data_IF_099303500641
#
_entry.id   IF_099303500641
#
_cell.length_a   1.000
_cell.length_b   1.000
_cell.length_c   1.000
_cell.angle_alpha   90.00
_cell.angle_beta   90.00
_cell.angle_gamma   90.00
#
_symmetry.space_group_name_H-M   'P 1'
#
loop_
_entity.id
_entity.type
_entity.pdbx_description
1 polymer ?
#
# COMPACT_ATOMS: atom_id res chain seq x y z
N UNK A 1 -19.41 -7.57 12.89
CA UNK A 1 -21.29 -7.19 12.69
C UNK A 1 -20.84 -5.72 11.85
N UNK A 2 -20.64 -4.39 12.36
CA UNK A 2 -20.66 -2.92 12.23
C UNK A 2 -19.58 -2.96 11.24
N UNK A 3 -18.46 -3.50 10.96
CA UNK A 3 -17.58 -3.32 9.71
C UNK A 3 -18.43 -3.92 8.35
N UNK A 4 -19.17 -5.01 8.48
CA UNK A 4 -19.88 -5.86 7.13
C UNK A 4 -20.62 -5.15 6.50
N UNK A 5 -21.27 -3.64 7.66
CA UNK A 5 -22.46 -2.94 7.23
C UNK A 5 -21.75 -1.89 6.82
N UNK A 6 -20.66 -0.94 7.04
CA UNK A 6 -19.66 -0.23 6.10
C UNK A 6 -19.60 -0.84 5.37
N UNK A 7 -19.09 -1.56 5.07
CA UNK A 7 -18.36 -2.23 3.73
C UNK A 7 -19.22 -2.36 2.61
N UNK A 8 -20.90 -2.79 3.06
CA UNK A 8 -21.94 -3.00 2.09
C UNK A 8 -23.12 -1.56 1.65
N UNK A 9 -22.76 -0.42 2.85
CA UNK A 9 -22.66 0.81 2.75
C UNK A 9 -21.98 1.22 2.06
N UNK A 10 -21.15 1.12 1.45
CA UNK A 10 -19.80 1.79 0.78
C UNK A 10 -20.00 1.06 -1.11
N UNK A 11 -19.92 0.21 -1.02
CA UNK A 11 -20.99 -0.81 -2.05
C UNK A 11 -22.49 -0.59 -2.71
N UNK A 12 -22.86 -0.09 -1.82
CA UNK A 12 -24.18 0.21 -2.07
C UNK A 12 -24.20 1.78 -2.77
N UNK A 13 -23.18 2.35 -2.25
CA UNK A 13 -22.94 3.82 -3.00
C UNK A 13 -22.03 3.82 -4.28
N UNK A 14 -21.25 2.57 -4.40
CA UNK A 14 -20.73 2.81 -5.44
C UNK A 14 -21.34 2.11 -6.55
N UNK A 15 -22.14 1.67 -6.10
CA UNK A 15 -23.12 0.83 -7.18
C UNK A 15 -24.18 2.42 -7.97
N UNK A 16 -24.77 3.47 -6.92
CA UNK A 16 -24.86 5.14 -7.17
C UNK A 16 -23.80 5.83 -8.26
N UNK A 17 -22.27 5.41 -7.36
CA UNK A 17 -21.56 6.07 -7.95
C UNK A 17 -21.15 5.89 -10.07
N UNK A 18 -21.55 4.92 -10.16
CA UNK A 18 -21.65 4.24 -11.77
C UNK A 18 -22.65 5.09 -12.57
N UNK A 19 -23.05 5.79 -11.88
CA UNK A 19 -23.91 6.81 -13.12
C UNK A 19 -23.49 8.25 -13.26
N UNK A 20 -22.37 8.27 -12.42
CA UNK A 20 -21.44 9.80 -12.33
C UNK A 20 -19.98 9.93 -12.49
N UNK A 21 -19.45 8.59 -11.95
CA UNK A 21 -18.02 8.39 -12.18
C UNK A 21 -17.37 8.49 -13.31
N UNK A 22 -16.11 9.29 -12.96
CA UNK A 22 -15.41 9.00 -14.12
C UNK A 22 -15.01 7.80 -14.75
N UNK A 23 -14.96 7.16 -15.96
CA UNK A 23 -13.88 5.93 -15.98
C UNK A 23 -12.68 5.89 -17.08
N UNK A 24 -12.51 6.71 -17.94
CA UNK A 24 -11.14 7.50 -18.62
C UNK A 24 -10.01 7.33 -17.42
N UNK A 25 -8.95 6.84 -17.62
CA UNK A 25 -8.00 6.90 -16.62
C UNK A 25 -7.22 7.49 -17.47
N UNK A 26 -7.18 8.44 -18.44
CA UNK A 26 -5.92 9.07 -19.11
C UNK A 26 -5.37 10.10 -18.75
N UNK A 27 -6.26 10.68 -17.91
CA UNK A 27 -5.88 12.33 -17.62
C UNK A 27 -4.95 11.99 -15.94
N UNK A 28 -5.15 10.90 -15.35
CA UNK A 28 -4.31 10.11 -14.46
C UNK A 28 -2.88 9.84 -14.65
N UNK A 29 -2.78 8.91 -15.99
CA UNK A 29 -2.18 8.19 -16.04
C UNK A 29 -0.98 9.75 -16.84
N UNK A 30 -1.59 10.57 -17.68
CA UNK A 30 -0.86 11.83 -18.28
C UNK A 30 -0.22 12.15 -17.11
N UNK A 31 -1.10 12.77 -16.02
CA UNK A 31 -0.44 13.37 -15.35
C UNK A 31 0.67 12.39 -14.39
N UNK A 32 0.56 11.25 -13.95
CA UNK A 32 1.95 10.38 -13.27
C UNK A 32 2.92 10.47 -14.41
N UNK A 33 2.82 9.99 -15.82
CA UNK A 33 4.03 10.34 -16.57
C UNK A 33 4.71 11.71 -16.73
N UNK A 34 3.99 12.90 -16.68
CA UNK A 34 4.37 14.33 -16.28
C UNK A 34 4.91 14.60 -14.93
N UNK A 35 4.95 13.25 -13.47
CA UNK A 35 5.03 13.44 -12.45
C UNK A 35 6.70 12.78 -12.34
N UNK A 36 6.58 11.36 -13.37
CA UNK A 36 7.90 10.76 -13.94
C UNK A 36 8.98 11.47 -14.52
N UNK A 37 8.59 12.62 -15.01
CA UNK A 37 9.59 12.73 -16.03
C UNK A 37 10.46 14.35 -15.00
N UNK A 38 9.72 15.04 -13.89
CA UNK A 38 9.98 15.79 -13.28
C UNK A 38 10.80 15.30 -12.02
N UNK A 39 10.51 13.86 -11.39
CA UNK A 39 11.25 13.24 -10.24
C UNK A 39 12.58 12.98 -10.58
N UNK A 40 13.68 13.61 -9.90
CA UNK A 40 14.92 13.07 -9.78
C UNK A 40 15.12 12.01 -8.93
N UNK A 41 14.53 10.44 -9.52
CA UNK A 41 14.80 9.36 -8.75
C UNK A 41 16.16 8.79 -9.60
N UNK A 42 16.60 7.83 -9.19
CA UNK A 42 17.71 6.97 -9.39
C UNK A 42 17.71 5.35 -8.59
N UNK A 43 17.61 4.42 -9.27
CA UNK A 43 17.82 3.45 -8.41
C UNK A 43 19.02 2.48 -9.16
N UNK A 44 19.94 1.59 -8.41
CA UNK A 44 20.98 1.06 -8.92
C UNK A 44 21.39 -0.12 -8.18
N UNK A 45 21.50 -1.66 -9.21
CA UNK A 45 21.78 -2.47 -8.61
C UNK A 45 23.22 -2.45 -8.14
N UNK A 46 23.61 -2.55 -6.70
CA UNK A 46 24.81 -2.86 -6.03
C UNK A 46 25.02 -4.13 -5.32
N UNK A 47 26.28 -4.44 -5.13
CA UNK A 47 26.78 -5.96 -4.12
C UNK A 47 26.04 -5.42 -3.01
N UNK A 48 25.26 -6.72 -1.99
CA UNK A 48 24.91 -6.83 -0.73
C UNK A 48 25.80 -6.26 0.35
N UNK A 49 26.85 -6.36 -0.05
CA UNK A 49 28.31 -6.40 0.86
C UNK A 49 28.43 -4.13 0.87
N UNK A 50 27.91 -4.03 -0.34
CA UNK A 50 28.12 -2.41 -0.46
C UNK A 50 26.88 -1.44 0.52
N UNK A 51 26.17 -2.19 0.82
CA UNK A 51 24.74 -1.86 1.23
C UNK A 51 25.32 -0.40 2.66
N UNK A 52 25.50 0.08 2.31
CA UNK A 52 25.28 0.88 3.77
C UNK A 52 24.70 0.76 4.81
N UNK A 53 24.85 0.64 6.40
CA UNK A 53 24.40 0.49 7.63
C UNK A 53 24.11 -0.74 6.88
N UNK A 54 23.87 -1.74 6.63
CA UNK A 54 23.26 -3.11 6.74
C UNK A 54 24.83 -4.27 7.30
N UNK A 55 24.34 -5.48 7.48
CA UNK A 55 25.34 -5.99 8.64
C UNK A 55 24.61 -7.52 8.36
N UNK A 56 26.18 -8.33 8.27
CA UNK A 56 25.80 -10.06 8.35
C UNK A 56 26.08 -10.22 9.47
N UNK A 57 25.28 -11.10 10.73
CA UNK A 57 25.90 -12.04 11.63
C UNK A 57 26.75 -13.29 11.65
N UNK A 58 27.05 -13.46 12.78
CA UNK A 58 27.78 -14.88 12.68
C UNK A 58 26.66 -15.92 12.16
N UNK A 59 25.61 -15.94 12.33
CA UNK A 59 24.25 -17.15 11.43
C UNK A 59 24.16 -16.59 10.45
N UNK A 60 24.81 -15.77 9.37
CA UNK A 60 24.82 -15.30 8.10
C UNK A 60 23.55 -14.62 7.60
N UNK A 61 22.97 -14.34 8.54
CA UNK A 61 21.53 -12.96 8.45
C UNK A 61 22.09 -11.45 8.52
N UNK A 62 21.30 -11.42 7.72
CA UNK A 62 21.31 -9.69 7.19
C UNK A 62 20.81 -9.01 7.65
N UNK A 63 21.06 -7.88 8.36
CA UNK A 63 20.12 -6.68 9.05
C UNK A 63 20.56 -5.22 9.26
N UNK A 64 19.54 -4.30 8.89
CA UNK A 64 20.11 -2.75 9.68
C UNK A 64 20.45 -2.96 10.57
N UNK A 65 21.61 -1.88 11.06
CA UNK A 65 22.48 -1.31 11.99
C UNK A 65 21.31 -0.71 13.07
N UNK A 66 20.32 -0.49 12.42
CA UNK A 66 19.41 -0.19 13.27
C UNK A 66 18.23 -0.34 14.40
N UNK A 67 18.29 -1.54 13.92
CA UNK A 67 16.61 -2.37 13.99
C UNK A 67 15.95 -2.20 13.04
N UNK A 68 15.71 -0.88 12.55
CA UNK A 68 14.15 -0.72 11.44
C UNK A 68 14.54 -1.53 10.01
N UNK A 69 13.51 -1.77 9.33
CA UNK A 69 13.21 -2.26 8.10
C UNK A 69 12.82 -3.62 8.02
N UNK A 70 13.99 -4.39 7.50
CA UNK A 70 13.53 -5.73 7.64
C UNK A 70 14.67 -6.43 7.65
N UNK A 71 14.80 -7.86 8.31
CA UNK A 71 16.23 -9.00 7.91
C UNK A 71 15.97 -9.74 6.81
N UNK A 72 17.06 -10.19 6.20
CA UNK A 72 17.07 -11.70 5.70
C UNK A 72 17.87 -12.58 6.07
N UNK A 73 17.01 -13.39 6.30
CA UNK A 73 17.34 -15.04 7.38
C UNK A 73 17.31 -16.36 6.37
N UNK A 74 17.17 -17.08 7.34
CA UNK A 74 17.10 -18.58 6.39
C UNK A 74 16.12 -19.28 7.39
N UNK A 75 16.06 -20.18 6.14
CA UNK A 75 14.13 -21.12 6.84
C UNK A 75 13.87 -22.53 6.11
N UNK A 76 14.59 -23.49 6.96
CA UNK A 76 14.22 -24.74 6.47
C UNK A 76 12.47 -25.12 6.35
N UNK A 77 12.08 -25.69 5.14
CA UNK A 77 10.88 -25.94 4.82
C UNK A 77 10.67 -27.31 5.11
N UNK A 78 9.90 -28.09 5.65
CA UNK A 78 9.49 -29.96 5.85
C UNK A 78 8.35 -29.86 5.57
N UNK A 79 7.45 -30.71 4.95
CA UNK A 79 6.10 -31.01 4.62
C UNK A 79 6.09 -32.62 5.55
N UNK A 80 4.64 -32.57 5.40
CA UNK A 80 4.82 -33.84 5.99
C UNK A 80 4.99 -34.79 5.07
N UNK A 81 4.86 -36.35 5.34
CA UNK A 81 5.50 -37.79 4.41
C UNK A 81 4.15 -37.88 3.77
N UNK A 82 4.31 -37.58 2.22
CA UNK A 82 3.27 -37.90 1.11
C UNK A 82 2.52 -36.52 0.95
N UNK A 83 2.42 -35.59 1.56
CA UNK A 83 1.56 -34.49 1.08
C UNK A 83 2.16 -33.66 -0.06
N UNK A 84 3.40 -33.62 0.01
CA UNK A 84 3.93 -33.06 -1.54
C UNK A 84 4.83 -34.16 -1.87
N UNK A 85 5.38 -33.28 -3.37
CA UNK A 85 6.19 -33.74 -4.38
C UNK A 85 7.53 -33.90 -3.54
N UNK A 86 7.63 -32.32 -2.99
CA UNK A 86 9.04 -32.12 -2.69
C UNK A 86 8.50 -32.15 -0.66
N UNK A 87 9.95 -32.82 0.05
CA UNK A 87 9.31 -33.01 0.98
C UNK A 87 10.03 -31.96 1.91
N UNK A 88 10.96 -31.25 1.28
CA UNK A 88 11.57 -30.09 2.02
C UNK A 88 12.88 -29.45 1.37
N UNK A 89 13.27 -28.13 1.61
CA UNK A 89 13.99 -27.04 0.99
C UNK A 89 14.13 -25.79 2.86
N UNK A 90 15.47 -25.41 1.23
CA UNK A 90 15.69 -24.37 2.33
C UNK A 90 15.81 -23.03 1.38
N UNK A 91 15.25 -22.08 1.77
CA UNK A 91 15.41 -20.29 1.31
C UNK A 91 16.04 -19.26 2.45
N UNK A 92 16.14 -18.51 1.32
CA UNK A 92 16.30 -17.04 2.19
C UNK A 92 14.83 -16.27 2.07
N UNK A 93 14.60 -15.76 3.79
CA UNK A 93 13.54 -14.91 3.74
C UNK A 93 13.34 -13.64 4.61
N UNK A 94 12.76 -12.59 3.79
CA UNK A 94 12.12 -11.31 4.61
C UNK A 94 11.82 -11.37 5.85
N UNK A 95 12.25 -11.28 6.71
CA UNK A 95 11.28 -10.92 8.51
C UNK A 95 11.28 -9.39 8.43
N UNK A 96 10.13 -8.88 8.80
CA UNK A 96 9.49 -7.84 9.28
C UNK A 96 8.45 -8.05 10.54
N UNK A 97 8.61 -7.94 11.54
CA UNK A 97 7.82 -8.35 12.61
C UNK A 97 6.92 -7.48 12.28
N UNK A 98 6.86 -5.79 12.51
CA UNK A 98 5.87 -5.01 13.09
C UNK A 98 4.74 -4.59 11.98
N UNK A 99 4.43 -5.26 10.64
CA UNK A 99 4.28 -5.08 9.60
C UNK A 99 3.68 -3.32 9.46
N UNK A 100 2.94 -3.64 8.93
CA UNK A 100 2.50 -2.01 8.21
C UNK A 100 1.19 -1.78 7.88
N UNK A 101 0.63 -0.70 7.58
CA UNK A 101 -0.92 0.01 7.29
C UNK A 101 -0.80 0.11 5.82
N UNK A 102 -2.18 -0.12 5.46
CA UNK A 102 -2.35 0.12 3.67
C UNK A 102 -3.64 0.87 3.68
N UNK A 103 -3.78 1.84 3.76
CA UNK A 103 -4.93 2.53 3.67
C UNK A 103 -5.93 3.67 2.48
N UNK A 104 -7.06 3.16 2.10
CA UNK A 104 -7.40 4.28 1.02
C UNK A 104 -8.34 4.93 2.05
N UNK A 105 -8.24 6.68 1.17
CA UNK A 105 -8.99 7.56 2.09
C UNK A 105 -10.45 7.42 0.88
N UNK A 106 -11.41 7.78 0.39
CA UNK A 106 -12.59 7.65 0.03
C UNK A 106 -13.20 8.68 0.68
N UNK A 107 -14.07 9.38 -0.71
CA UNK A 107 -14.85 10.43 -0.44
C UNK A 107 -16.52 10.20 -1.15
N UNK A 108 -17.39 10.81 -1.20
CA UNK A 108 -18.12 11.30 -2.18
C UNK A 108 -18.22 12.67 -2.58
N UNK A 109 -18.64 12.94 -3.84
CA UNK A 109 -19.53 14.18 -4.15
C UNK A 109 -20.00 13.71 -5.34
N UNK A 110 -21.23 15.35 -5.28
CA UNK A 110 -22.11 14.63 -6.16
C UNK A 110 -21.90 14.71 -7.60
N UNK A 111 -20.79 15.57 -8.09
CA UNK A 111 -20.73 15.42 -9.73
C UNK A 111 -19.63 14.33 -10.23
N UNK A 112 -19.30 13.76 -9.21
CA UNK A 112 -18.05 12.76 -9.49
C UNK A 112 -18.13 11.00 -8.87
N UNK A 113 -19.61 11.27 -7.56
CA UNK A 113 -19.62 10.03 -7.37
C UNK A 113 -18.39 9.44 -5.68
N UNK A 114 -18.61 8.30 -5.41
CA UNK A 114 -17.25 7.87 -4.60
C UNK A 114 -15.84 7.84 -5.66
N UNK A 115 -14.62 8.75 -5.18
CA UNK A 115 -13.43 9.06 -5.67
C UNK A 115 -12.25 8.06 -3.93
N UNK A 116 -11.39 7.22 -4.74
CA UNK A 116 -10.62 7.03 -3.72
C UNK A 116 -9.46 7.85 -3.65
N UNK A 117 -8.46 8.51 -2.69
CA UNK A 117 -7.47 9.41 -3.22
C UNK A 117 -6.03 8.23 -3.30
N UNK A 118 -5.62 8.35 -4.53
CA UNK A 118 -4.52 7.46 -4.69
C UNK A 118 -3.30 8.51 -4.48
N UNK A 119 -1.57 7.97 -3.92
CA UNK A 119 -0.65 8.48 -3.28
C UNK A 119 0.31 7.95 -5.04
N UNK A 120 0.92 9.23 -5.29
CA UNK A 120 2.19 8.60 -6.37
C UNK A 120 3.31 8.44 -5.59
N UNK A 121 3.26 7.68 -5.54
CA UNK A 121 4.90 7.24 -4.41
C UNK A 121 6.25 6.51 -5.61
N UNK A 122 6.88 7.22 -5.25
CA UNK A 122 8.56 6.16 -5.45
C UNK A 122 8.81 5.23 -4.65
N UNK A 123 9.16 4.14 -5.45
CA UNK A 123 9.50 3.09 -4.69
C UNK A 123 10.98 2.39 -5.48
N UNK A 124 11.91 2.04 -4.69
CA UNK A 124 13.37 1.73 -5.40
C UNK A 124 12.76 0.03 -5.99
N UNK A 125 12.55 -0.34 -5.63
CA UNK A 125 12.44 -1.39 -6.53
C UNK A 125 10.89 -2.01 -7.99
N UNK A 126 10.36 -0.48 -7.85
CA UNK A 126 9.03 -0.23 -9.19
C UNK A 126 9.77 0.28 -10.12
N UNK A 127 9.16 -0.83 -11.18
CA UNK A 127 9.74 -0.56 -12.98
C UNK A 127 9.23 0.84 -13.08
N UNK A 128 9.87 1.66 -13.61
CA UNK A 128 9.36 3.35 -13.90
C UNK A 128 9.22 4.55 -12.64
N UNK A 129 9.39 3.44 -11.77
CA UNK A 129 10.03 4.29 -10.09
C UNK A 129 8.57 4.78 -9.18
N UNK A 130 7.78 5.08 -10.27
CA UNK A 130 6.88 6.21 -9.71
C UNK A 130 5.23 5.35 -9.98
N UNK A 131 4.61 4.61 -8.90
CA UNK A 131 3.33 4.21 -9.31
C UNK A 131 2.11 4.98 -8.29
N UNK A 132 0.51 4.66 -8.95
CA UNK A 132 -0.33 4.99 -8.07
C UNK A 132 -0.26 3.98 -6.93
N UNK A 133 -0.30 4.55 -5.64
CA UNK A 133 0.20 3.63 -4.49
C UNK A 133 -1.20 4.10 -3.41
N UNK A 134 -1.71 3.35 -2.09
CA UNK A 134 -2.74 3.70 -1.02
C UNK A 134 -2.27 5.38 -0.78
N UNK A 135 -3.30 6.17 -0.29
CA UNK A 135 -2.98 7.23 0.75
C UNK A 135 -2.25 6.99 1.60
N UNK A 136 -1.88 6.11 2.60
CA UNK A 136 -1.21 5.74 3.24
C UNK A 136 -0.54 4.30 3.17
N UNK A 137 0.94 4.38 2.80
CA UNK A 137 1.79 3.65 2.72
C UNK A 137 2.84 3.13 4.02
N UNK A 138 2.49 2.61 5.10
CA UNK A 138 3.80 2.82 5.94
C UNK A 138 3.71 1.87 7.24
N UNK A 139 5.00 1.43 7.60
CA UNK A 139 4.82 0.76 8.85
C UNK A 139 4.32 1.13 10.18
N UNK A 140 3.69 0.57 11.13
CA UNK A 140 3.76 1.11 12.25
C UNK A 140 4.48 1.51 13.16
N UNK A 141 5.79 1.09 12.70
CA UNK A 141 7.17 1.71 13.36
C UNK A 141 7.06 3.34 12.91
N UNK A 142 6.96 3.39 12.10
CA UNK A 142 6.87 5.04 11.10
C UNK A 142 5.73 5.75 11.87
N UNK A 143 4.81 5.31 11.77
CA UNK A 143 3.09 5.75 12.20
C UNK A 143 3.50 6.60 13.50
N UNK A 144 4.05 5.41 14.33
CA UNK A 144 4.31 5.38 16.21
C UNK A 144 5.45 6.67 16.10
N UNK A 145 6.42 6.29 15.47
CA UNK A 145 7.65 6.85 15.89
C UNK A 145 8.24 7.99 15.54
N UNK A 146 7.45 8.86 14.92
CA UNK A 146 7.25 10.72 14.03
C UNK A 146 7.05 11.40 14.78
N UNK A 147 7.04 11.82 15.46
CA UNK A 147 6.77 13.31 15.63
C UNK A 147 6.97 14.19 14.73
N UNK A 148 5.98 15.42 14.78
CA UNK A 148 5.73 16.93 13.81
C UNK A 148 5.58 16.19 12.19
N UNK A 149 6.69 17.02 11.68
CA UNK A 149 6.52 17.08 10.01
C UNK A 149 7.17 15.65 9.28
N UNK A 150 7.58 14.68 9.76
CA UNK A 150 7.93 13.15 9.42
C UNK A 150 6.83 12.44 9.64
N UNK A 151 5.64 12.80 10.37
CA UNK A 151 4.69 11.82 10.19
C UNK A 151 4.45 11.37 8.85
N UNK A 152 3.81 10.09 8.39
CA UNK A 152 3.33 9.79 7.74
C UNK A 152 2.04 10.76 7.30
N UNK A 153 1.81 11.10 6.01
CA UNK A 153 0.89 12.41 5.46
C UNK A 153 -0.55 11.27 5.83
N UNK A 154 -1.75 12.11 6.03
CA UNK A 154 -3.06 11.89 6.20
C UNK A 154 -2.87 10.45 7.75
N UNK A 155 -2.00 10.18 8.34
CA UNK A 155 -1.85 9.20 9.68
C UNK A 155 -2.63 9.53 10.77
N UNK A 156 -3.19 10.94 10.88
CA UNK A 156 -4.29 11.41 12.10
C UNK A 156 -5.59 10.54 11.37
N UNK A 157 -5.61 10.39 10.05
CA UNK A 157 -7.17 9.28 9.39
C UNK A 157 -7.41 7.99 9.71
N UNK A 158 -6.54 7.56 10.19
CA UNK A 158 -6.25 6.21 10.54
C UNK A 158 -6.49 6.18 12.08
N UNK A 159 -6.81 6.95 12.71
CA UNK A 159 -8.10 7.28 13.95
C UNK A 159 -9.53 7.10 13.88
N UNK A 160 -10.25 6.36 13.39
CA UNK A 160 -11.79 6.99 13.33
C UNK A 160 -12.54 7.84 14.08
N UNK A 161 -13.09 9.32 13.59
CA UNK A 161 -13.79 9.89 13.56
C UNK A 161 -14.66 10.92 13.65
N UNK A 162 -15.62 11.73 13.80
CA UNK A 162 -16.69 12.30 13.25
C UNK A 162 -16.82 12.95 11.87
N UNK A 163 -15.41 12.84 11.41
CA UNK A 163 -14.72 13.29 10.10
C UNK A 163 -14.63 11.89 9.46
N UNK A 164 -14.08 11.39 9.96
CA UNK A 164 -13.33 9.62 9.49
C UNK A 164 -14.14 8.26 9.82
N UNK A 165 -14.84 7.98 9.01
CA UNK A 165 -15.92 6.86 9.03
C UNK A 165 -14.68 5.28 8.91
N UNK A 166 -14.48 4.57 9.29
CA UNK A 166 -13.80 2.92 9.46
C UNK A 166 -14.78 2.30 8.51
N UNK A 167 -14.42 1.89 7.01
CA UNK A 167 -15.49 1.21 6.14
C UNK A 167 -14.90 -0.18 6.23
N UNK A 168 -13.74 -0.47 6.21
CA UNK A 168 -13.14 -2.03 5.66
C UNK A 168 -11.72 -2.15 7.16
N UNK A 169 -11.45 -3.24 7.42
CA UNK A 169 -10.29 -3.09 8.52
C UNK A 169 -10.07 -5.07 8.07
N UNK A 170 -8.54 -4.56 7.56
CA UNK A 170 -8.07 -6.74 7.71
C UNK A 170 -6.63 -6.83 7.69
N UNK A 171 -6.38 -7.77 8.35
CA UNK A 171 -4.93 -7.96 8.54
C UNK A 171 -4.74 -8.89 6.84
N UNK A 172 -3.98 -8.77 5.88
CA UNK A 172 -3.85 -9.83 5.01
C UNK A 172 -2.18 -9.93 4.99
N UNK A 173 -1.92 -10.98 4.41
CA UNK A 173 -0.70 -11.50 4.55
C UNK A 173 0.18 -11.53 3.35
N UNK A 174 1.41 -10.97 3.24
CA UNK A 174 2.38 -10.31 2.43
C UNK A 174 2.33 -12.08 1.61
N UNK A 175 3.20 -12.28 0.35
CA UNK A 175 3.61 -13.10 -0.55
C UNK A 175 4.90 -14.28 0.32
N UNK A 176 4.39 -15.61 0.82
CA UNK A 176 4.52 -15.98 1.79
C UNK A 176 5.85 -17.10 1.45
N UNK A 177 6.00 -16.81 -0.11
CA UNK A 177 7.30 -17.51 -0.57
C UNK A 177 8.86 -16.42 -0.19
N UNK A 178 8.06 -15.20 0.02
CA UNK A 178 9.30 -14.29 0.11
C UNK A 178 9.32 -13.69 1.63
N UNK A 179 8.06 -13.30 2.25
CA UNK A 179 8.15 -13.00 3.64
C UNK A 179 7.74 -13.85 4.52
N UNK A 180 8.46 -14.21 6.09
CA UNK A 180 8.51 -14.42 6.77
C UNK A 180 7.01 -13.82 7.52
N UNK A 181 5.48 -14.73 7.66
CA UNK A 181 4.62 -14.13 8.42
C UNK A 181 4.06 -12.86 8.28
N UNK A 182 4.46 -12.27 7.57
CA UNK A 182 4.48 -10.61 7.28
C UNK A 182 2.95 -10.44 7.15
N UNK A 183 2.24 -9.64 7.92
CA UNK A 183 0.82 -9.33 7.57
C UNK A 183 0.74 -7.25 7.57
N UNK A 184 0.42 -6.89 6.51
CA UNK A 184 -0.17 -5.66 6.38
C UNK A 184 -1.87 -5.21 6.71
N UNK A 185 -1.92 -4.39 7.37
CA UNK A 185 -3.54 -3.74 7.98
C UNK A 185 -4.09 -3.25 6.63
N UNK A 186 -4.95 -3.68 6.12
CA UNK A 186 -5.55 -3.09 4.98
C UNK A 186 -6.62 -2.11 5.17
N UNK A 187 -7.20 -0.97 5.23
CA UNK A 187 -8.05 -0.13 5.12
C UNK A 187 -8.59 0.54 4.35
N UNK A 188 -9.91 1.13 4.61
CA UNK A 188 -10.77 1.79 3.79
C UNK A 188 -11.49 2.33 4.85
N UNK A 189 -11.15 4.07 4.46
CA UNK A 189 -11.57 5.13 5.55
C UNK A 189 -12.41 6.16 4.59
N UNK A 190 -13.77 6.21 5.06
CA UNK A 190 -14.84 7.34 4.50
C UNK A 190 -14.43 8.80 4.89
N UNK A 191 -14.18 9.65 4.20
CA UNK A 191 -14.13 11.43 4.79
C UNK A 191 -15.18 11.62 4.52
N UNK A 192 -16.03 11.97 5.13
CA UNK A 192 -17.49 12.75 5.57
C UNK A 192 -17.49 14.18 4.81
N UNK A 193 -16.13 14.90 5.24
CA UNK A 193 -15.70 16.13 4.43
C UNK A 193 -14.45 16.30 4.41
N UNK A 194 -14.37 16.40 3.04
CA UNK A 194 -13.00 16.34 2.62
C UNK A 194 -12.13 17.41 2.24
N UNK A 195 -13.14 18.74 2.57
CA UNK A 195 -12.70 20.34 2.66
C UNK A 195 -11.40 20.14 3.93
N UNK A 196 -11.37 19.65 4.79
CA UNK A 196 -10.58 19.13 6.20
C UNK A 196 -9.08 18.53 5.84
N UNK A 197 -9.03 18.55 4.13
CA UNK A 197 -8.24 17.32 4.15
C UNK A 197 -7.20 18.41 3.44
N UNK A 198 -5.83 18.44 3.89
CA UNK A 198 -4.63 19.46 2.67
C UNK A 198 -3.75 18.56 2.11
N UNK A 199 -4.79 19.30 0.55
CA UNK A 199 -4.03 17.24 -0.38
C UNK A 199 -2.75 17.88 -1.27
N UNK A 200 -2.09 17.47 -1.45
CA UNK A 200 -0.83 18.15 -2.22
C UNK A 200 -0.94 17.31 -3.67
N UNK A 201 -1.63 17.85 -4.60
CA UNK A 201 -1.86 18.10 -5.66
C UNK A 201 -0.48 17.28 -6.64
N UNK A 202 0.88 17.44 -5.91
CA UNK A 202 2.03 16.97 -6.80
C UNK A 202 1.76 15.48 -6.40
N UNK A 203 1.14 15.19 -5.37
CA UNK A 203 1.32 13.63 -4.71
C UNK A 203 0.47 12.92 -4.45
N UNK A 204 -0.89 13.48 -4.83
CA UNK A 204 -2.53 12.85 -4.50
C UNK A 204 -3.14 13.49 -5.48
N UNK A 205 -3.91 12.57 -6.11
CA UNK A 205 -5.18 12.45 -6.50
C UNK A 205 -5.97 11.30 -6.73
N UNK A 206 -7.80 12.49 -6.37
CA UNK A 206 -8.59 11.73 -6.90
C UNK A 206 -8.97 10.95 -7.50
N UNK A 207 -9.55 9.75 -7.70
CA UNK A 207 -9.69 8.40 -8.61
C UNK A 207 -11.25 7.80 -8.46
N UNK A 208 -11.91 7.18 -9.16
CA UNK A 208 -13.35 6.86 -9.15
C UNK A 208 -12.81 5.14 -8.86
N UNK A 209 -13.31 4.08 -9.01
CA UNK A 209 -13.26 2.53 -8.59
C UNK A 209 -13.23 1.92 -9.91
N UNK A 210 -13.98 2.50 -10.72
CA UNK A 210 -13.75 2.54 -12.52
C UNK A 210 -12.47 2.84 -12.77
N UNK A 211 -11.57 4.46 -12.95
CA UNK A 211 -10.64 4.47 -12.99
C UNK A 211 -9.50 3.65 -12.67
N UNK A 212 -9.60 3.28 -11.45
CA UNK A 212 -8.65 2.12 -10.83
C UNK A 212 -8.55 1.30 -11.25
N UNK A 213 -10.18 0.50 -11.34
CA UNK A 213 -9.60 -0.61 -12.74
C UNK A 213 -9.35 -0.93 -13.86
N UNK A 214 -9.56 0.33 -14.65
CA UNK A 214 -8.80 0.92 -15.79
C UNK A 214 -7.24 0.35 -15.74
N UNK A 215 -6.94 1.08 -15.01
CA UNK A 215 -5.37 1.47 -14.68
C UNK A 215 -4.33 -0.04 -13.96
N UNK A 216 -5.42 -0.50 -13.69
CA UNK A 216 -5.02 -1.77 -13.15
C UNK A 216 -4.53 -3.06 -14.52
N UNK A 217 -5.18 -3.08 -15.48
CA UNK A 217 -4.73 -3.28 -16.46
C UNK A 217 -3.71 -2.97 -17.43
N UNK A 218 -3.17 -2.06 -16.80
CA UNK A 218 -2.45 -1.41 -17.46
C UNK A 218 -0.93 -1.49 -16.89
N UNK A 219 0.66 -2.40 -17.61
CA UNK A 219 1.52 -2.94 -16.48
C UNK A 219 1.96 -1.30 -15.59
N UNK A 220 2.54 -1.34 -14.57
CA UNK A 220 3.25 -0.31 -14.00
C UNK A 220 2.52 0.54 -13.88
N UNK A 221 1.52 0.81 -13.70
CA UNK A 221 0.89 2.14 -13.15
C UNK A 221 0.02 2.28 -11.76
N UNK A 222 -0.23 1.04 -11.68
CA UNK A 222 -1.08 0.91 -10.04
C UNK A 222 0.17 -0.07 -9.15
N UNK A 223 0.18 0.42 -8.23
CA UNK A 223 0.88 -0.57 -7.47
C UNK A 223 0.37 -1.87 -6.67
N UNK A 224 0.72 -3.36 -6.51
CA UNK A 224 0.25 -4.21 -5.95
C UNK A 224 -0.94 -3.45 -4.55
N UNK A 225 -0.40 -3.01 -3.70
CA UNK A 225 -1.30 -2.49 -2.29
C UNK A 225 -2.41 -1.51 -2.58
N UNK A 226 -2.59 -1.27 -3.81
CA UNK A 226 -4.39 -0.54 -4.05
C UNK A 226 -5.12 -1.35 -4.51
N UNK A 227 -4.55 -3.06 -5.17
CA UNK A 227 -5.16 -3.95 -6.11
C UNK A 227 -5.92 -4.53 -4.56
N UNK A 228 -4.90 -5.01 -3.26
CA UNK A 228 -5.56 -5.79 -2.60
C UNK A 228 -6.39 -5.43 -1.83
N UNK A 229 -6.12 -3.43 -1.11
CA UNK A 229 -7.16 -2.74 -0.88
C UNK A 229 -8.36 -2.51 -0.93
N UNK A 230 -8.65 -2.50 -2.49
CA UNK A 230 -10.22 -2.35 -3.09
C UNK A 230 -10.42 -3.66 -3.58
N UNK A 231 -9.54 -4.46 -3.29
CA UNK A 231 -10.50 -6.58 -3.60
C UNK A 231 -11.85 -6.78 -2.72
N UNK A 232 -11.95 -5.87 -1.33
CA UNK A 232 -13.55 -6.41 -1.05
C UNK A 232 -14.56 -5.57 -1.55
N UNK A 233 -14.17 -4.24 -2.46
CA UNK A 233 -15.30 -3.33 -3.25
C UNK A 233 -16.11 -4.30 -4.57
#
# INVERSE_FOLDING_TARGET
>A
MAEHQNLDWLRDRLRTSLQVEANDPSKLIEWLEGRRKQLPFSAHLIALRDVANWRQDDNGNIYNVSGQFFCIEGVRVQSAPGLREIAGWDQPIFTQTDGGVLALLCRETPDRGVEFLLQAKADPGNIGYLQFCPTIQSTWENIRGLKDARRAPFAECLDPSDNIRLIYRSKHNEEGSRFWQKSNENMILFVEDSTALTIDDRTYRWASLSQIKQMMLLDNVVGPYVRTVVAPL
#
